data_IF_841374177592
#
_entry.id   IF_841374177592
#
_cell.length_a   1.000
_cell.length_b   1.000
_cell.length_c   1.000
_cell.angle_alpha   90.00
_cell.angle_beta   90.00
_cell.angle_gamma   90.00
#
_symmetry.space_group_name_H-M   'P 1'
#
loop_
_entity.id
_entity.type
_entity.pdbx_description
1 polymer ?
#
# COMPACT_ATOMS: atom_id res chain seq x y z
N UNK A 1 15.36 -4.83 -1.48
CA UNK A 1 14.40 -5.43 0.00
C UNK A 1 13.92 -3.87 -0.06
N UNK A 2 12.14 -3.73 -0.19
CA UNK A 2 11.27 -3.17 0.26
C UNK A 2 11.33 -2.03 1.66
N UNK A 3 10.71 -0.87 1.74
CA UNK A 3 11.01 -0.31 3.06
C UNK A 3 9.80 0.06 3.01
N UNK A 4 9.36 0.19 4.12
CA UNK A 4 7.89 0.73 4.42
C UNK A 4 8.32 2.59 4.44
N UNK A 5 6.68 3.28 3.89
CA UNK A 5 6.74 4.25 3.84
C UNK A 5 5.95 4.99 5.12
N UNK A 6 6.45 5.76 5.33
CA UNK A 6 5.65 6.62 6.91
C UNK A 6 3.97 6.45 6.46
N UNK A 7 3.40 6.13 7.32
CA UNK A 7 1.82 6.17 7.87
C UNK A 7 1.90 6.61 8.93
N UNK A 8 0.92 7.91 9.23
CA UNK A 8 1.24 8.35 10.64
C UNK A 8 -0.06 8.60 10.76
N UNK A 9 -0.65 8.57 12.08
CA UNK A 9 -2.11 8.40 12.62
C UNK A 9 -2.50 9.80 12.82
N UNK A 10 -3.64 10.15 12.19
CA UNK A 10 -4.73 10.89 12.82
C UNK A 10 -5.66 11.02 12.61
N UNK A 11 -6.87 11.69 12.93
CA UNK A 11 -8.04 11.31 12.80
C UNK A 11 -8.68 11.56 11.30
N UNK A 12 -8.93 10.21 10.83
CA UNK A 12 -8.68 9.90 9.40
C UNK A 12 -10.37 9.79 8.58
N UNK A 13 -11.18 10.06 9.51
CA UNK A 13 -12.12 11.14 8.93
C UNK A 13 -12.21 12.36 8.56
N UNK A 14 -11.42 12.99 9.71
CA UNK A 14 -11.43 14.73 9.10
C UNK A 14 -10.57 15.28 8.08
N UNK A 15 -10.29 13.98 7.02
CA UNK A 15 -9.73 14.66 5.68
C UNK A 15 -10.81 13.92 4.41
N UNK A 16 -12.32 13.64 5.31
CA UNK A 16 -13.41 13.39 4.17
C UNK A 16 -13.37 14.11 3.38
N UNK A 17 -13.62 15.21 3.88
CA UNK A 17 -14.35 16.55 3.20
C UNK A 17 -12.85 17.29 2.49
N UNK A 18 -12.07 17.12 2.65
CA UNK A 18 -10.58 17.52 1.87
C UNK A 18 -10.29 16.69 0.36
N UNK A 19 -10.81 15.00 0.51
CA UNK A 19 -10.37 14.18 -0.55
C UNK A 19 -12.37 14.50 -1.28
N UNK A 20 -12.90 14.95 -0.78
CA UNK A 20 -14.38 14.78 -1.11
C UNK A 20 -15.01 13.42 -0.71
N UNK A 21 -14.59 12.61 0.15
CA UNK A 21 -15.71 11.16 0.36
C UNK A 21 -16.34 11.48 0.89
N UNK A 22 -16.81 12.19 1.96
CA UNK A 22 -17.79 13.31 2.43
C UNK A 22 -19.18 13.29 1.32
N UNK A 23 -18.63 13.88 0.44
CA UNK A 23 -19.70 14.46 -0.72
C UNK A 23 -19.95 12.90 -1.73
N UNK A 24 -18.91 12.42 -1.60
CA UNK A 24 -19.16 11.17 -2.89
C UNK A 24 -20.54 10.63 -1.80
N UNK A 25 -20.01 9.62 -0.77
CA UNK A 25 -20.98 9.28 0.37
C UNK A 25 -22.82 9.62 0.11
N UNK A 26 -22.13 10.90 0.45
CA UNK A 26 -23.75 12.12 0.49
C UNK A 26 -24.65 12.02 -0.87
N UNK A 27 -23.92 11.72 -2.12
CA UNK A 27 -24.80 11.09 -3.44
C UNK A 27 -24.88 10.01 -3.67
N UNK A 28 -24.03 8.84 -3.42
CA UNK A 28 -24.02 7.44 -3.45
C UNK A 28 -23.38 6.52 -2.35
N UNK A 29 -23.67 5.17 -2.21
CA UNK A 29 -23.05 4.26 -1.85
C UNK A 29 -21.70 3.47 -2.14
N UNK A 30 -21.06 4.25 -2.48
CA UNK A 30 -19.63 4.17 -2.76
C UNK A 30 -18.62 3.84 -1.84
N UNK A 31 -18.65 2.24 -1.38
CA UNK A 31 -18.02 2.61 0.13
C UNK A 31 -16.89 0.73 -0.19
N UNK A 32 -16.76 0.78 -1.08
CA UNK A 32 -15.89 -0.45 -1.98
C UNK A 32 -16.57 -1.81 -1.61
N UNK A 33 -18.12 -1.83 -1.55
CA UNK A 33 -18.99 -3.62 -1.44
C UNK A 33 -18.82 -4.07 -3.33
N UNK A 34 -18.33 -5.51 -2.68
CA UNK A 34 -17.55 -6.26 -3.60
C UNK A 34 -16.52 -6.00 -4.38
N UNK A 35 -15.40 -5.69 -3.98
CA UNK A 35 -14.27 -5.23 -4.51
C UNK A 35 -13.11 -5.81 -3.40
N UNK A 36 -12.47 -7.12 -3.66
CA UNK A 36 -11.19 -7.82 -3.42
C UNK A 36 -10.04 -6.26 -3.85
N UNK A 37 -9.11 -6.32 -2.62
CA UNK A 37 -8.19 -5.30 -3.40
C UNK A 37 -6.61 -6.24 -2.49
N UNK A 38 -5.47 -5.70 -2.95
CA UNK A 38 -4.60 -5.89 -2.09
C UNK A 38 -3.54 -5.22 -1.60
N UNK A 39 -3.19 -5.64 -0.30
CA UNK A 39 -2.21 -4.59 0.77
C UNK A 39 -0.98 -4.99 0.43
N UNK A 40 -0.07 -4.53 0.16
CA UNK A 40 1.49 -5.29 -0.10
C UNK A 40 2.25 -4.14 0.97
N UNK A 41 2.76 -4.94 2.29
CA UNK A 41 3.66 -4.32 3.38
C UNK A 41 5.04 -4.50 3.16
N UNK A 42 6.08 -3.79 3.02
CA UNK A 42 6.97 -4.25 3.77
C UNK A 42 7.40 -4.34 4.80
N UNK A 43 8.74 -4.73 5.39
CA UNK A 43 8.82 -5.39 7.25
C UNK A 43 8.84 -3.84 7.67
N UNK A 44 7.91 -3.31 8.90
CA UNK A 44 8.50 -2.56 9.79
C UNK A 44 9.56 -2.52 10.62
N UNK A 45 10.00 -3.66 10.79
CA UNK A 45 11.38 -3.88 11.57
C UNK A 45 12.74 -4.83 10.37
N UNK A 46 13.71 -4.36 10.87
CA UNK A 46 15.04 -4.37 10.61
C UNK A 46 15.33 -5.74 10.99
N UNK A 47 14.58 -6.68 11.79
CA UNK A 47 14.73 -7.82 12.31
C UNK A 47 13.97 -9.02 11.66
N UNK A 48 14.49 -9.65 11.57
CA UNK A 48 13.99 -10.93 10.92
C UNK A 48 13.12 -12.02 11.05
N UNK A 49 11.87 -10.98 11.43
CA UNK A 49 10.48 -11.28 12.02
C UNK A 49 9.90 -10.57 10.43
N UNK A 50 9.13 -11.27 9.31
CA UNK A 50 8.19 -10.77 8.46
C UNK A 50 7.63 -10.10 9.04
N UNK A 51 7.56 -8.89 9.66
CA UNK A 51 6.68 -7.91 10.26
C UNK A 51 5.46 -7.09 9.05
N UNK A 52 4.72 -7.50 8.68
CA UNK A 52 3.93 -7.45 7.42
C UNK A 52 2.26 -7.67 7.49
N UNK A 53 1.63 -8.10 8.79
CA UNK A 53 0.66 -8.73 8.96
C UNK A 53 -0.46 -7.30 9.34
N UNK A 54 -1.29 -7.32 8.48
CA UNK A 54 -2.52 -6.60 9.58
C UNK A 54 -3.47 -7.33 10.84
N UNK A 55 -3.44 -6.94 11.54
CA UNK A 55 -4.52 -7.08 12.90
C UNK A 55 -6.12 -6.73 12.33
N UNK A 56 -6.78 -8.25 12.18
CA UNK A 56 -8.45 -7.54 11.83
C UNK A 56 -8.60 -7.11 13.35
N UNK A 57 -8.58 -6.90 14.23
CA UNK A 57 -8.37 -6.41 15.83
C UNK A 57 -8.37 -4.77 15.46
N UNK A 58 -6.97 -4.53 15.14
CA UNK A 58 -6.28 -3.21 15.25
C UNK A 58 -7.06 -2.39 14.18
N UNK A 59 -7.92 -3.11 12.92
CA UNK A 59 -8.20 -2.25 11.77
C UNK A 59 -9.95 -2.94 11.93
N UNK A 60 -10.29 -3.06 13.44
CA UNK A 60 -11.96 -3.34 13.71
C UNK A 60 -13.04 -4.02 12.14
N UNK A 61 -12.05 -4.85 11.74
CA UNK A 61 -12.63 -5.66 10.64
C UNK A 61 -12.74 -7.73 10.98
N UNK A 62 -13.50 -8.01 10.29
CA UNK A 62 -13.80 -9.30 10.77
C UNK A 62 -12.24 -9.85 10.63
N UNK A 63 -12.17 -11.48 11.23
CA UNK A 63 -10.54 -11.87 10.27
C UNK A 63 -10.84 -12.49 9.05
N UNK A 64 -11.85 -13.25 8.75
CA UNK A 64 -12.20 -13.41 7.79
C UNK A 64 -11.70 -12.21 6.03
N UNK A 65 -11.73 -11.18 6.60
CA UNK A 65 -11.42 -10.39 5.45
C UNK A 65 -10.15 -10.29 4.77
N UNK A 66 -9.32 -11.40 5.49
CA UNK A 66 -7.59 -11.28 5.14
C UNK A 66 -7.50 -12.31 4.84
N UNK A 67 -6.76 -12.42 3.64
CA UNK A 67 -5.65 -13.37 3.41
C UNK A 67 -3.97 -13.51 3.29
N UNK A 68 -3.49 -13.77 4.63
CA UNK A 68 -1.83 -13.57 4.39
C UNK A 68 -0.93 -14.06 3.59
N UNK A 69 -0.07 -13.84 2.61
CA UNK A 69 0.97 -13.97 1.64
C UNK A 69 2.14 -14.14 2.29
N UNK A 70 3.05 -14.73 2.04
CA UNK A 70 4.52 -14.09 1.75
C UNK A 70 5.33 -15.05 0.76
N UNK A 71 6.47 -14.96 -0.22
CA UNK A 71 7.08 -15.77 -1.41
C UNK A 71 8.71 -15.38 -0.04
N UNK A 72 9.12 -16.26 0.07
CA UNK A 72 10.97 -16.09 0.38
C UNK A 72 11.70 -16.29 -0.69
N UNK A 73 12.92 -15.48 -0.85
CA UNK A 73 14.08 -16.18 -2.27
C UNK A 73 14.10 -17.76 -2.23
N UNK A 74 14.58 -18.03 -3.30
CA UNK A 74 14.50 -17.60 -4.48
C UNK A 74 13.23 -17.27 -5.11
N UNK A 75 11.61 -16.72 -4.33
CA UNK A 75 10.73 -16.31 -4.85
C UNK A 75 10.11 -17.25 -5.56
N UNK A 76 10.22 -18.75 -5.59
CA UNK A 76 9.38 -19.92 -6.53
C UNK A 76 8.15 -19.97 -5.69
N UNK A 77 7.73 -20.17 -5.02
CA UNK A 77 6.29 -20.30 -4.34
C UNK A 77 5.74 -19.78 -3.32
N UNK A 78 4.48 -19.56 -3.32
CA UNK A 78 3.95 -18.71 -2.48
C UNK A 78 3.41 -19.71 -1.19
N UNK A 79 3.37 -19.31 0.03
CA UNK A 79 2.51 -19.46 1.05
C UNK A 79 1.06 -18.58 2.02
N UNK A 80 0.18 -18.90 2.00
CA UNK A 80 -1.28 -17.89 2.53
C UNK A 80 -1.69 -18.80 3.82
N UNK A 81 -2.12 -17.90 4.25
CA UNK A 81 -2.69 -18.15 5.62
C UNK A 81 -4.37 -17.28 5.94
N UNK A 82 -5.51 -17.96 5.78
CA UNK A 82 -6.69 -17.06 5.93
C UNK A 82 -6.75 -16.85 7.76
N UNK A 83 -5.78 -17.37 8.37
CA UNK A 83 -5.74 -16.70 10.11
C UNK A 83 -5.03 -15.96 10.47
N UNK A 84 -5.66 -15.36 11.26
CA UNK A 84 -5.23 -14.00 12.21
C UNK A 84 -4.37 -14.83 14.08
N UNK A 85 -3.71 -14.91 14.61
CA UNK A 85 -2.30 -14.75 14.05
C UNK A 85 -1.90 -16.42 13.24
N UNK A 86 -0.50 -15.93 12.60
CA UNK A 86 -0.70 -17.30 11.76
C UNK A 86 1.20 -17.64 11.72
N UNK A 87 1.53 -18.29 11.50
CA UNK A 87 3.16 -18.68 11.37
C UNK A 87 3.93 -18.62 9.93
N UNK A 88 3.22 -17.13 9.23
CA UNK A 88 3.92 -16.99 8.00
C UNK A 88 4.40 -15.52 8.28
N UNK A 89 4.18 -14.65 9.26
CA UNK A 89 4.44 -13.25 9.57
C UNK A 89 4.28 -13.28 10.96
N UNK A 90 4.49 -11.44 11.23
CA UNK A 90 4.61 -10.89 12.62
C UNK A 90 3.12 -9.59 12.49
N UNK A 91 2.59 -9.65 13.32
CA UNK A 91 1.56 -8.46 12.99
C UNK A 91 2.39 -6.60 12.99
N UNK A 92 2.16 -5.86 12.20
CA UNK A 92 2.72 -4.41 11.47
C UNK A 92 1.96 -3.54 12.13
N UNK A 93 2.13 -2.41 13.10
CA UNK A 93 1.41 -1.66 13.49
C UNK A 93 1.44 -0.52 12.33
N UNK A 94 2.08 -0.54 11.32
CA UNK A 94 2.00 0.32 10.03
C UNK A 94 1.86 -0.10 8.95
N UNK A 95 1.18 -1.78 8.96
CA UNK A 95 0.20 -2.02 7.92
C UNK A 95 -1.33 -2.20 8.61
N UNK A 96 -1.04 -1.89 9.78
CA UNK A 96 -2.75 -1.62 10.65
C UNK A 96 -2.76 -0.26 10.30
N UNK A 97 -1.99 0.11 10.09
CA UNK A 97 -2.53 1.86 10.17
C UNK A 97 -2.84 2.49 8.34
N UNK A 98 -1.77 1.59 7.13
CA UNK A 98 -2.21 1.51 6.28
C UNK A 98 -4.01 1.07 6.09
N UNK A 99 -4.15 -0.18 6.75
CA UNK A 99 -5.11 -0.88 6.75
C UNK A 99 -6.55 -0.06 7.24
N UNK A 100 -6.58 0.79 8.38
CA UNK A 100 -7.70 1.63 8.64
C UNK A 100 -7.73 2.38 7.81
N UNK A 101 -6.95 2.84 6.87
CA UNK A 101 -7.00 4.13 5.95
C UNK A 101 -8.15 3.63 5.14
N UNK A 102 -8.32 2.72 4.52
CA UNK A 102 -8.74 2.59 3.67
C UNK A 102 -10.29 1.59 3.89
N UNK A 103 -10.06 0.57 5.26
CA UNK A 103 -10.96 -0.25 5.37
C UNK A 103 -11.30 -0.16 6.98
N UNK A 104 -11.07 1.12 7.63
CA UNK A 104 -11.54 1.34 8.84
C UNK A 104 -12.49 1.56 9.08
N UNK A 105 -13.90 0.83 9.84
CA UNK A 105 -15.45 0.85 9.23
C UNK A 105 -15.86 3.12 10.16
N UNK A 106 -14.93 3.48 10.88
CA UNK A 106 -14.99 5.05 11.56
C UNK A 106 -14.40 5.86 10.37
N UNK A 107 -13.00 5.81 9.81
CA UNK A 107 -12.14 6.32 9.04
C UNK A 107 -11.78 5.62 7.60
N UNK A 108 -12.20 4.65 7.56
CA UNK A 108 -11.65 4.40 6.32
C UNK A 108 -11.91 4.83 4.75
N UNK A 109 -11.80 4.94 3.55
CA UNK A 109 -12.17 5.57 2.79
C UNK A 109 -13.17 4.30 1.85
N UNK A 110 -12.98 3.15 2.13
CA UNK A 110 -13.28 2.04 1.63
C UNK A 110 -14.00 1.21 2.92
N UNK A 111 -14.92 1.44 3.48
CA UNK A 111 -15.25 0.38 4.54
C UNK A 111 -15.81 -1.17 4.56
N UNK A 112 -16.19 -1.26 3.08
CA UNK A 112 -17.00 -2.45 3.07
C UNK A 112 -16.44 -3.16 1.75
N UNK A 113 -14.82 -3.26 1.51
CA UNK A 113 -14.48 -4.05 0.54
C UNK A 113 -14.62 -5.89 0.78
N UNK A 114 -14.66 -6.73 -0.26
CA UNK A 114 -15.09 -7.65 0.26
C UNK A 114 -13.77 -8.85 0.66
N UNK A 115 -12.75 -8.50 0.25
CA UNK A 115 -11.57 -9.33 0.77
C UNK A 115 -10.23 -8.35 0.66
N UNK A 116 -9.41 -8.56 1.66
CA UNK A 116 -8.42 -7.79 1.68
C UNK A 116 -7.01 -8.99 1.92
N UNK A 117 -6.16 -9.26 -0.09
CA UNK A 117 -5.16 -10.00 0.51
C UNK A 117 -3.98 -8.81 0.70
N UNK A 118 -3.29 -9.67 1.70
CA UNK A 118 -2.07 -8.64 2.41
C UNK A 118 -1.17 -9.48 2.29
N UNK A 119 -0.07 -9.18 1.01
CA UNK A 119 0.97 -9.08 1.03
C UNK A 119 2.60 -8.83 1.44
N UNK A 120 3.66 -9.68 2.08
CA UNK A 120 4.84 -9.46 2.13
C UNK A 120 5.73 -8.65 0.87
N UNK A 121 5.78 -7.68 0.71
CA UNK A 121 6.10 -7.17 -0.44
C UNK A 121 7.44 -7.31 -1.43
N UNK A 122 8.38 -7.73 -0.36
CA UNK A 122 9.43 -8.66 -1.20
C UNK A 122 8.87 -9.59 -1.88
N UNK A 123 8.50 -11.10 -1.68
CA UNK A 123 7.69 -11.85 -1.74
C UNK A 123 6.78 -11.24 -2.80
N UNK A 124 5.63 -10.43 -3.02
CA UNK A 124 4.86 -9.90 -3.67
C UNK A 124 5.67 -9.34 -5.02
N UNK A 125 6.57 -8.50 -4.98
CA UNK A 125 7.53 -8.32 -6.01
C UNK A 125 8.20 -9.37 -6.37
N UNK A 126 8.95 -10.07 -5.68
CA UNK A 126 9.79 -11.32 -6.63
C UNK A 126 8.55 -12.67 -7.09
N UNK A 127 7.75 -12.88 -6.45
CA UNK A 127 6.88 -13.64 -7.20
C UNK A 127 5.91 -13.36 -7.92
N UNK A 128 4.94 -12.13 -7.71
CA UNK A 128 4.10 -11.54 -8.89
C UNK A 128 4.41 -10.89 -10.07
N UNK A 129 5.36 -10.05 -9.23
CA UNK A 129 5.20 -8.76 -10.21
C UNK A 129 6.68 -8.97 -11.15
N UNK A 130 7.70 -9.50 -10.74
CA UNK A 130 8.86 -10.04 -11.47
C UNK A 130 8.40 -11.51 -11.93
N UNK A 131 8.03 -12.10 -11.58
CA UNK A 131 7.38 -13.55 -11.57
C UNK A 131 6.81 -13.52 -12.99
N UNK A 132 6.05 -12.53 -12.95
CA UNK A 132 4.06 -12.44 -13.96
C UNK A 132 3.22 -13.54 -13.20
N UNK A 133 2.86 -13.58 -11.98
CA UNK A 133 2.18 -14.74 -11.44
C UNK A 133 1.39 -13.63 -11.24
N UNK A 134 -0.09 -14.00 -11.77
CA UNK A 134 -1.33 -13.34 -11.70
C UNK A 134 -1.71 -13.02 -10.05
N UNK A 135 -2.51 -12.43 -9.98
CA UNK A 135 -3.15 -11.99 -9.02
C UNK A 135 -4.74 -11.73 -8.97
N UNK A 136 -5.65 -11.77 -7.69
CA UNK A 136 -6.82 -11.98 -8.31
C UNK A 136 -7.48 -9.89 -8.37
N UNK A 137 -7.31 -9.64 -7.21
CA UNK A 137 -7.63 -8.22 -7.23
C UNK A 137 -6.85 -7.28 -8.48
N UNK A 138 -7.76 -6.22 -8.50
CA UNK A 138 -7.96 -4.97 -9.28
C UNK A 138 -6.99 -4.13 -8.94
N UNK A 139 -6.81 -3.80 -7.74
CA UNK A 139 -6.72 -2.52 -7.03
C UNK A 139 -5.22 -2.73 -5.95
N UNK A 140 -4.23 -2.41 -5.63
CA UNK A 140 -3.01 -2.58 -4.89
C UNK A 140 -3.10 -1.36 -4.22
N UNK A 141 -2.93 -1.44 -2.99
CA UNK A 141 -2.01 -0.35 -2.13
C UNK A 141 -1.13 -0.79 -1.43
N UNK A 142 0.10 0.31 -1.39
CA UNK A 142 1.46 -0.13 -1.42
C UNK A 142 2.06 1.20 -0.93
N UNK A 143 2.18 0.80 1.00
CA UNK A 143 2.71 1.52 1.20
C UNK A 143 4.26 1.14 1.71
N UNK A 144 5.27 1.02 0.55
CA UNK A 144 6.60 1.30 0.43
C UNK A 144 7.17 1.74 -0.40
N UNK A 145 8.56 1.63 -0.10
CA UNK A 145 9.58 1.60 -1.70
C UNK A 145 10.53 1.29 -1.47
N UNK A 146 11.64 0.83 -2.82
CA UNK A 146 12.94 0.40 -2.88
C UNK A 146 14.22 1.05 -2.49
N UNK A 147 13.66 2.52 -1.79
CA UNK A 147 14.59 3.46 -1.43
C UNK A 147 15.32 3.92 -2.44
N UNK A 148 15.12 3.27 -4.17
CA UNK A 148 16.19 3.98 -4.96
C UNK A 148 15.15 4.31 -6.24
N UNK A 149 15.73 5.17 -7.36
CA UNK A 149 15.31 5.03 -8.51
C UNK A 149 15.71 3.34 -9.47
N UNK A 150 14.65 2.66 -9.85
CA UNK A 150 15.07 1.37 -10.54
C UNK A 150 14.41 1.50 -11.79
N UNK A 151 14.69 2.01 -12.65
CA UNK A 151 14.04 1.99 -14.22
C UNK A 151 13.27 0.00 -14.15
N UNK A 152 14.18 -0.69 -14.02
CA UNK A 152 13.98 -2.35 -13.91
C UNK A 152 12.66 -2.83 -13.19
N UNK A 153 12.85 -1.82 -12.33
CA UNK A 153 11.89 -2.36 -10.84
C UNK A 153 10.33 -1.56 -11.51
N UNK A 154 10.65 -0.51 -12.24
CA UNK A 154 9.30 0.19 -12.24
C UNK A 154 8.73 -0.20 -14.03
N UNK A 155 10.06 -0.46 -14.80
CA UNK A 155 9.28 -1.61 -16.20
C UNK A 155 8.58 -2.86 -15.66
N UNK A 156 9.08 -3.51 -14.44
CA UNK A 156 8.28 -4.83 -14.17
C UNK A 156 6.93 -4.27 -13.91
N UNK A 157 6.68 -3.60 -13.15
CA UNK A 157 5.22 -2.68 -12.25
C UNK A 157 4.78 -2.30 -13.36
N UNK A 158 5.19 -1.51 -13.98
CA UNK A 158 4.35 -1.27 -15.93
C UNK A 158 3.97 -2.24 -16.91
N UNK A 159 4.65 -3.22 -16.84
CA UNK A 159 4.83 -4.70 -18.01
C UNK A 159 3.21 -5.52 -17.13
N UNK A 160 3.81 -5.49 -15.50
CA UNK A 160 2.10 -6.28 -15.20
C UNK A 160 0.96 -5.37 -14.89
N UNK A 161 0.88 -4.42 -14.58
CA UNK A 161 -0.38 -3.63 -14.62
C UNK A 161 -0.51 -3.46 -16.04
N UNK A 162 -0.20 -3.79 -16.96
CA UNK A 162 -0.42 -3.34 -18.53
C UNK A 162 -1.07 -5.07 -19.06
N UNK A 163 -0.44 -5.71 -18.20
CA UNK A 163 -0.95 -7.54 -18.58
C UNK A 163 -1.60 -7.81 -18.05
N UNK A 164 -1.97 -7.60 -16.57
CA UNK A 164 -3.23 -8.18 -15.96
C UNK A 164 -4.51 -6.80 -15.10
N UNK A 165 -4.01 -5.93 -15.78
CA UNK A 165 -5.25 -4.88 -16.00
C UNK A 165 -4.99 -4.92 -13.90
N UNK A 166 -3.93 -4.38 -13.45
CA UNK A 166 -3.88 -4.24 -12.06
C UNK A 166 -3.54 -2.87 -11.99
N UNK A 167 -4.40 -2.13 -11.11
CA UNK A 167 -3.80 -0.67 -10.49
C UNK A 167 -2.84 -0.50 -9.40
N UNK A 168 -1.65 -0.16 -9.39
CA UNK A 168 -0.76 0.03 -8.43
C UNK A 168 -1.15 1.27 -7.56
N UNK A 169 -1.14 1.36 -6.18
CA UNK A 169 -1.07 3.05 -5.69
C UNK A 169 -0.37 2.85 -4.85
N UNK A 170 1.11 3.99 -4.77
CA UNK A 170 2.16 3.51 -4.01
C UNK A 170 2.65 4.51 -3.11
N UNK A 171 2.85 4.90 -2.38
CA UNK A 171 3.70 5.80 -1.69
C UNK A 171 4.64 5.92 -2.19
N UNK A 172 4.87 7.84 -2.26
CA UNK A 172 5.97 8.00 -3.01
C UNK A 172 7.58 8.07 -2.63
N UNK A 173 7.80 7.49 -0.92
CA UNK A 173 9.05 7.77 -0.59
C UNK A 173 8.72 8.85 0.89
N UNK A 174 9.78 9.58 1.44
CA UNK A 174 10.17 9.88 2.50
C UNK A 174 10.18 11.34 2.46
N UNK A 175 9.41 12.37 3.26
CA UNK A 175 9.45 13.50 3.21
C UNK A 175 11.06 14.11 2.96
N UNK A 176 11.52 14.98 2.10
CA UNK A 176 12.65 15.46 1.67
C UNK A 176 13.74 14.80 1.10
N UNK A 177 12.85 13.05 0.61
CA UNK A 177 13.20 12.35 -0.56
C UNK A 177 13.45 12.85 -1.80
N UNK A 178 14.01 11.96 -2.80
CA UNK A 178 13.29 11.64 -3.86
C UNK A 178 12.06 10.82 -4.26
N UNK A 179 10.90 11.08 -5.39
CA UNK A 179 10.57 10.29 -5.77
C UNK A 179 11.10 8.71 -6.25
N UNK A 180 10.84 7.70 -4.88
CA UNK A 180 11.21 6.33 -5.38
C UNK A 180 10.50 5.16 -6.02
N UNK A 181 11.10 3.87 -6.60
CA UNK A 181 10.55 2.86 -7.07
C UNK A 181 9.36 2.44 -6.18
N UNK A 182 8.48 1.85 -6.27
CA UNK A 182 8.04 1.93 -7.47
C UNK A 182 6.66 3.10 -7.81
N UNK A 183 6.61 3.97 -7.02
CA UNK A 183 6.25 5.22 -7.18
C UNK A 183 6.36 5.71 -9.08
N UNK A 184 7.44 5.76 -9.06
CA UNK A 184 8.00 6.03 -10.57
C UNK A 184 7.54 5.43 -11.86
N UNK A 185 7.09 4.40 -11.48
CA UNK A 185 6.35 3.48 -12.48
C UNK A 185 5.16 4.27 -13.45
N UNK A 186 4.75 4.11 -14.84
CA UNK A 186 4.47 4.99 -15.23
C UNK A 186 2.71 4.59 -15.54
N UNK A 187 2.43 3.02 -15.28
CA UNK A 187 0.93 2.46 -15.01
C UNK A 187 0.80 2.43 -13.40
N UNK A 188 1.41 3.25 -12.71
CA UNK A 188 0.57 3.22 -11.35
C UNK A 188 0.68 4.59 -10.95
N UNK A 189 0.10 4.84 -9.66
CA UNK A 189 0.21 6.20 -8.82
C UNK A 189 1.02 6.21 -8.20
N UNK A 190 1.52 6.86 -7.98
CA UNK A 190 3.03 7.52 -6.77
C UNK A 190 1.57 8.74 -6.09
N UNK A 191 1.61 8.34 -5.01
CA UNK A 191 1.25 9.04 -3.90
C UNK A 191 1.72 10.20 -2.84
N UNK A 192 1.81 11.51 -2.94
CA UNK A 192 2.81 11.81 -2.08
C UNK A 192 1.72 12.35 -0.96
N UNK A 193 2.30 13.38 0.30
CA UNK A 193 1.16 13.79 1.35
C UNK A 193 1.39 15.44 1.47
N UNK A 194 0.17 15.75 1.55
CA UNK A 194 -0.14 16.91 1.44
C UNK A 194 -0.03 17.37 3.47
N UNK A 195 0.24 18.84 3.63
CA UNK A 195 0.21 18.75 5.16
C UNK A 195 1.65 18.99 6.10
N UNK A 196 2.56 18.22 4.93
CA UNK A 196 3.93 18.32 5.56
C UNK A 196 4.93 19.46 5.32
N UNK A 197 6.04 19.69 6.14
CA UNK A 197 6.77 20.93 5.30
C UNK A 197 7.68 20.47 3.98
N UNK A 198 8.16 19.03 4.11
CA UNK A 198 8.66 18.78 2.72
C UNK A 198 7.61 18.03 2.18
N UNK A 199 6.79 17.80 1.12
CA UNK A 199 6.58 17.09 0.51
C UNK A 199 7.32 16.55 -0.72
N UNK A 200 6.91 15.26 -1.15
CA UNK A 200 7.77 14.63 -2.07
C UNK A 200 7.08 15.49 -3.65
N UNK A 201 8.20 15.92 -4.62
CA UNK A 201 8.00 16.14 -5.95
C UNK A 201 8.62 16.17 -6.90
N UNK A 202 8.63 15.53 -8.31
CA UNK A 202 9.30 15.42 -8.88
C UNK A 202 9.84 16.53 -9.75
N UNK A 203 10.45 16.25 -10.40
CA UNK A 203 10.71 15.00 -11.77
C UNK A 203 10.94 13.79 -10.99
N UNK A 204 10.58 12.60 -11.77
CA UNK A 204 11.43 11.75 -12.13
C UNK A 204 12.86 11.84 -12.58
N UNK A 205 13.57 11.07 -12.34
CA UNK A 205 14.92 10.69 -12.94
C UNK A 205 15.21 11.08 -14.49
N UNK A 206 14.05 10.87 -15.50
CA UNK A 206 13.37 10.63 -16.79
C UNK A 206 12.85 11.99 -16.75
N UNK A 207 12.69 12.97 -15.83
CA UNK A 207 12.00 14.38 -16.21
C UNK A 207 10.18 13.93 -16.38
N UNK A 208 9.71 12.86 -15.62
CA UNK A 208 8.04 12.69 -15.54
C UNK A 208 7.54 13.69 -14.25
N UNK A 209 6.59 13.87 -14.33
CA UNK A 209 5.50 14.73 -13.36
C UNK A 209 5.68 13.31 -12.49
N UNK A 210 5.88 12.88 -11.13
CA UNK A 210 5.29 12.30 -10.19
C UNK A 210 5.79 13.25 -9.10
N UNK A 211 5.20 12.91 -7.74
CA UNK A 211 3.69 11.92 -7.57
C UNK A 211 2.20 12.27 -8.63
N UNK A 212 1.97 11.67 -9.19
CA UNK A 212 0.92 11.88 -10.00
C UNK A 212 -0.77 12.58 -8.82
N UNK A 213 -0.59 12.07 -7.74
CA UNK A 213 -1.00 12.80 -6.99
C UNK A 213 -1.06 12.86 -5.32
N UNK A 214 -1.77 13.71 -4.79
CA UNK A 214 -1.40 13.88 -3.24
C UNK A 214 -2.76 13.76 -2.45
N UNK A 215 -1.89 13.15 -1.03
CA UNK A 215 -3.29 13.01 -0.42
C UNK A 215 -2.76 12.91 1.11
N UNK A 216 -3.52 14.11 1.98
CA UNK A 216 -3.98 14.29 3.75
C UNK A 216 -2.82 12.96 4.23
N UNK A 217 -1.75 13.67 4.96
CA UNK A 217 -1.27 12.65 5.88
C UNK A 217 -0.94 13.21 6.84
N UNK A 218 -0.60 13.44 7.81
CA UNK A 218 -0.46 13.74 8.98
C UNK A 218 0.21 15.09 9.23
N UNK A 219 0.35 16.36 9.75
CA UNK A 219 0.73 17.43 10.63
C UNK A 219 1.53 17.33 11.23
N UNK A 220 3.08 16.67 11.02
CA UNK A 220 4.28 16.70 11.89
C UNK A 220 4.79 15.34 12.00
N UNK A 221 4.92 14.30 11.22
CA UNK A 221 5.72 13.20 10.80
C UNK A 221 7.18 13.91 10.63
N UNK A 222 7.54 14.62 10.69
CA UNK A 222 8.99 14.68 11.21
C UNK A 222 9.71 14.17 12.54
N UNK A 223 10.37 13.41 11.82
CA UNK A 223 11.49 12.37 13.09
C UNK A 223 10.39 11.39 13.41
N UNK A 224 10.97 10.28 13.11
CA UNK A 224 12.00 8.88 14.35
C UNK A 224 12.41 8.10 13.46
#
# INVERSE_FOLDING_TARGET
>A
MAISVVAATSARGSYFDVIGVTALRATTNLDGSGISVGQAEASDSTTTNNVFEVNPAAVSQPTNLFTYFISNPPYLTFSSSTNYTNPLGVESGHADDVGLDFYGPSGGVATNVEHVDNYQADGFYGYNIAGGHAIGERIVNQSFTFGTNDPTLDQNYDNYAAQHGVLFITGAGFPGGPIYSPATCYNGIGVSVTGVSNPLYGPTPDGRSKPDICAPGPQGAETS
#
